data_IF_532815581589
#
_entry.id   IF_532815581589
#
_cell.length_a   1.000
_cell.length_b   1.000
_cell.length_c   1.000
_cell.angle_alpha   90.00
_cell.angle_beta   90.00
_cell.angle_gamma   90.00
#
_symmetry.space_group_name_H-M   'P 1'
#
loop_
_entity.id
_entity.type
_entity.pdbx_description
1 polymer ?
#
# COMPACT_ATOMS: atom_id res chain seq x y z
N UNK A 1 -11.68 -14.00 -2.33
CA UNK A 1 -10.60 -13.26 -2.12
C UNK A 1 -9.58 -12.33 -1.69
N UNK A 2 -8.70 -12.40 -1.35
CA UNK A 2 -7.96 -11.41 -0.51
C UNK A 2 -7.98 -10.36 -0.18
N UNK A 3 -7.87 -9.68 1.05
CA UNK A 3 -7.50 -8.06 0.63
C UNK A 3 -5.94 -8.24 1.28
N UNK A 4 -5.37 -7.14 0.60
CA UNK A 4 -3.78 -7.01 0.91
C UNK A 4 -2.96 -5.82 1.03
N UNK A 5 -2.45 -5.29 1.77
CA UNK A 5 -1.40 -4.31 2.08
C UNK A 5 -0.42 -4.21 1.30
N UNK A 6 -0.14 -3.27 0.63
CA UNK A 6 1.25 -2.94 0.08
C UNK A 6 2.00 -1.83 0.89
N UNK A 7 2.88 -2.35 1.42
CA UNK A 7 3.22 -1.03 2.50
C UNK A 7 4.59 -0.30 1.42
N UNK A 8 4.44 0.42 0.36
CA UNK A 8 5.51 0.98 -0.44
C UNK A 8 4.94 1.29 -1.68
N UNK A 9 4.77 2.66 -2.40
CA UNK A 9 4.57 2.95 -3.94
C UNK A 9 5.93 3.33 -4.38
N UNK A 10 6.72 2.09 -4.27
CA UNK A 10 7.79 2.67 -5.37
C UNK A 10 7.53 1.14 -6.34
N UNK A 11 8.32 1.01 -7.63
CA UNK A 11 8.28 0.50 -8.11
C UNK A 11 7.72 -1.04 -7.90
N UNK A 12 8.38 -1.88 -7.16
CA UNK A 12 8.25 -3.13 -6.76
C UNK A 12 7.01 -3.01 -6.00
N UNK A 13 6.48 -2.23 -5.09
CA UNK A 13 5.11 -2.25 -4.82
C UNK A 13 4.28 -2.15 -5.41
N UNK A 14 4.08 -0.99 -6.53
CA UNK A 14 3.26 -0.81 -7.05
C UNK A 14 3.45 -1.76 -8.25
N UNK A 15 4.12 -2.50 -8.67
CA UNK A 15 3.69 -3.93 -9.17
C UNK A 15 3.00 -4.74 -8.99
N UNK A 16 3.34 -5.09 -7.94
CA UNK A 16 2.98 -6.50 -6.78
C UNK A 16 1.50 -6.09 -6.78
N UNK A 17 1.40 -4.84 -5.96
CA UNK A 17 -0.06 -4.33 -5.84
C UNK A 17 -1.04 -4.58 -7.31
N UNK A 18 -0.33 -3.97 -8.51
CA UNK A 18 -1.02 -4.34 -9.44
C UNK A 18 -1.32 -5.78 -9.62
N UNK A 19 -0.29 -6.54 -9.46
CA UNK A 19 -0.38 -8.07 -10.03
C UNK A 19 -1.64 -9.01 -8.79
N UNK A 20 -1.53 -8.51 -7.75
CA UNK A 20 -2.55 -9.25 -6.87
C UNK A 20 -4.06 -8.14 -7.33
N UNK A 21 -3.81 -6.99 -7.52
CA UNK A 21 -5.44 -6.53 -7.77
C UNK A 21 -5.82 -7.13 -9.86
N UNK A 22 -5.31 -7.38 -10.56
CA UNK A 22 -5.46 -8.53 -11.55
C UNK A 22 -5.92 -9.52 -11.20
N UNK A 23 -5.19 -10.54 -10.17
CA UNK A 23 -5.83 -11.44 -9.39
C UNK A 23 -7.17 -11.18 -8.80
N UNK A 24 -7.33 -10.28 -9.00
CA UNK A 24 -8.91 -9.59 -8.07
C UNK A 24 -9.25 -9.54 -6.83
N UNK A 25 -7.60 -9.30 -5.96
CA UNK A 25 -7.52 -9.08 -5.02
C UNK A 25 -7.45 -7.59 -4.33
N UNK A 26 -8.45 -7.48 -2.98
CA UNK A 26 -8.59 -6.15 -2.67
C UNK A 26 -7.20 -5.71 -2.16
N UNK A 27 -6.64 -4.48 -2.82
CA UNK A 27 -5.05 -3.69 -2.78
C UNK A 27 -5.68 -2.43 -1.89
N UNK A 28 -4.53 -2.30 -0.99
CA UNK A 28 -4.67 -0.97 -0.30
C UNK A 28 -2.97 -0.89 -0.65
N UNK A 29 -2.26 0.04 -0.95
CA UNK A 29 -0.79 0.71 -1.26
C UNK A 29 -1.25 1.83 0.20
N UNK A 30 0.05 1.84 0.89
CA UNK A 30 0.44 2.63 1.76
C UNK A 30 1.88 3.47 1.34
N UNK A 31 1.53 5.08 0.95
CA UNK A 31 2.95 5.67 0.59
C UNK A 31 3.00 7.05 1.11
N UNK A 32 3.87 7.15 1.37
CA UNK A 32 4.39 7.88 2.15
C UNK A 32 4.25 9.73 1.73
N UNK A 33 3.63 10.11 0.35
CA UNK A 33 3.70 11.19 0.07
C UNK A 33 2.21 11.43 -0.70
N UNK A 34 1.80 12.02 0.25
CA UNK A 34 0.13 12.42 -0.61
C UNK A 34 0.21 12.87 -2.23
N UNK A 35 0.84 13.61 -2.90
CA UNK A 35 1.06 13.93 -4.19
C UNK A 35 0.61 12.09 -5.02
N UNK A 36 1.43 10.98 -4.46
CA UNK A 36 1.34 9.87 -4.83
C UNK A 36 -0.08 8.78 -4.66
N UNK A 37 -0.65 9.13 -3.43
CA UNK A 37 -1.62 8.92 -3.34
C UNK A 37 -2.71 10.03 -4.37
N UNK A 38 -2.84 11.11 -4.59
CA UNK A 38 -3.80 12.10 -5.51
C UNK A 38 -3.44 11.30 -6.68
N UNK A 39 -2.55 10.97 -7.36
CA UNK A 39 -2.19 11.00 -8.33
C UNK A 39 -2.30 9.24 -8.90
N UNK A 40 -2.37 8.69 -7.70
CA UNK A 40 -2.94 6.62 -8.09
C UNK A 40 -4.32 6.72 -8.03
N UNK A 41 -5.09 7.52 -6.69
CA UNK A 41 -6.26 7.13 -6.78
C UNK A 41 -7.31 8.15 -7.93
N UNK A 42 -6.63 9.06 -8.61
CA UNK A 42 -7.36 9.81 -9.38
C UNK A 42 -6.70 9.88 -10.79
N UNK A 43 -5.68 9.46 -10.96
CA UNK A 43 -5.03 9.18 -12.67
C UNK A 43 -5.04 7.31 -12.78
N UNK A 44 -5.11 6.51 -11.73
CA UNK A 44 -5.01 5.23 -12.17
C UNK A 44 -3.47 5.14 -11.97
N UNK A 45 -2.19 5.86 -12.06
CA UNK A 45 -1.30 5.92 -12.60
C UNK A 45 -0.10 6.06 -11.45
N UNK A 46 0.94 5.58 -11.81
CA UNK A 46 2.42 5.95 -11.08
C UNK A 46 3.56 6.37 -11.77
N UNK A 47 3.33 7.37 -12.31
CA UNK A 47 4.14 7.45 -13.50
C UNK A 47 5.29 7.65 -13.38
N UNK A 48 6.33 8.16 -11.72
CA UNK A 48 7.38 8.02 -11.42
C UNK A 48 7.93 6.82 -11.20
N UNK A 49 7.13 6.19 -10.81
CA UNK A 49 7.61 4.49 -10.46
C UNK A 49 7.30 2.88 -11.47
N UNK A 50 6.28 3.93 -12.11
CA UNK A 50 5.63 2.66 -13.26
C UNK A 50 5.11 3.29 -14.24
N UNK A 51 5.73 4.03 -15.11
CA UNK A 51 4.99 5.18 -16.07
C UNK A 51 4.16 4.02 -16.91
N UNK A 52 4.40 3.30 -17.70
CA UNK A 52 3.30 2.73 -18.27
C UNK A 52 2.17 1.96 -18.30
N UNK A 53 2.08 1.65 -16.76
CA UNK A 53 1.12 1.27 -15.84
C UNK A 53 0.06 1.95 -16.09
N UNK A 54 -1.25 1.08 -16.35
CA UNK A 54 -2.73 1.78 -15.58
C UNK A 54 -3.18 0.98 -14.70
N UNK A 55 -3.03 1.36 -13.54
CA UNK A 55 -3.44 0.73 -11.99
C UNK A 55 -5.10 0.39 -12.00
N UNK A 56 -5.29 -1.13 -11.75
CA UNK A 56 -6.57 -1.15 -11.41
C UNK A 56 -7.55 -0.25 -10.61
N UNK A 57 -9.13 -0.18 -10.52
CA UNK A 57 -9.58 0.80 -9.78
C UNK A 57 -10.22 -0.14 -8.62
N UNK A 58 -9.46 -1.36 -8.16
CA UNK A 58 -9.90 -1.84 -6.85
C UNK A 58 -8.33 -1.72 -5.93
N UNK A 59 -7.13 -1.04 -6.67
CA UNK A 59 -6.25 -0.73 -5.87
C UNK A 59 -6.42 0.79 -5.34
N UNK A 60 -6.34 0.68 -4.35
CA UNK A 60 -6.51 2.27 -3.39
C UNK A 60 -5.41 2.50 -2.63
N UNK A 61 -5.09 3.86 -2.36
CA UNK A 61 -3.68 4.14 -1.88
C UNK A 61 -4.19 5.48 -0.58
N UNK A 62 -3.24 4.58 -0.15
CA UNK A 62 -3.64 6.19 1.23
C UNK A 62 -2.41 6.32 2.02
N UNK A 63 -1.77 7.42 2.69
CA UNK A 63 -0.93 7.94 3.66
C UNK A 63 -1.19 6.78 4.90
N UNK A 64 -2.24 7.03 5.07
CA UNK A 64 -2.26 6.20 6.27
C UNK A 64 -2.26 4.44 6.59
N UNK A 65 -0.29 4.08 7.22
CA UNK A 65 -0.83 2.88 7.35
C UNK A 65 -1.74 2.28 8.07
N UNK A 66 -2.46 2.61 9.27
CA UNK A 66 -3.32 2.08 10.02
C UNK A 66 -4.27 1.66 8.97
N UNK A 67 -4.83 2.75 7.91
CA UNK A 67 -5.87 2.39 6.74
C UNK A 67 -5.38 1.08 6.25
N UNK A 68 -4.52 1.00 5.58
CA UNK A 68 -3.56 0.09 4.60
C UNK A 68 -4.09 -1.27 4.98
N UNK A 69 -3.69 -1.29 6.76
CA UNK A 69 -3.60 -2.55 7.60
C UNK A 69 -4.99 -3.19 8.18
N UNK A 70 -5.57 -2.27 7.97
CA UNK A 70 -7.02 -2.36 8.17
C UNK A 70 -8.05 -3.69 7.79
N UNK A 71 -7.78 -5.01 8.73
CA UNK A 71 -9.12 -5.71 8.17
C UNK A 71 -8.48 -7.02 7.15
N UNK A 72 -6.61 -6.52 6.86
CA UNK A 72 -6.19 -7.19 5.89
C UNK A 72 -5.16 -8.76 6.23
N UNK A 73 -5.18 -9.80 4.88
CA UNK A 73 -5.06 -10.85 5.43
C UNK A 73 -3.74 -11.21 5.11
N UNK A 74 -3.34 -10.23 4.18
CA UNK A 74 -1.58 -10.28 3.41
C UNK A 74 -1.18 -8.79 3.55
N UNK A 75 0.32 -8.82 4.17
CA UNK A 75 1.19 -7.23 4.15
C UNK A 75 2.19 -7.62 3.31
N UNK A 76 2.35 -7.09 2.29
CA UNK A 76 3.59 -7.02 1.10
C UNK A 76 4.69 -6.01 1.63
N UNK A 77 5.38 -6.17 2.51
CA UNK A 77 6.86 -5.47 2.43
C UNK A 77 8.04 -5.37 1.53
N UNK A 78 7.47 -3.76 1.10
CA UNK A 78 8.63 -3.67 -0.11
C UNK A 78 8.92 -2.37 -0.33
N UNK A 79 10.05 -2.16 0.85
CA UNK A 79 10.07 -1.32 1.63
C UNK A 79 11.87 -1.54 1.74
N UNK A 80 13.22 -0.27 1.70
CA UNK A 80 14.29 -0.74 1.74
C UNK A 80 14.64 -1.34 3.11
N UNK A 81 15.63 -2.60 3.19
CA UNK A 81 15.59 -2.81 4.44
C UNK A 81 15.93 -2.52 5.65
N UNK A 82 16.90 -0.96 5.18
CA UNK A 82 17.42 -0.39 5.92
C UNK A 82 16.27 0.60 7.01
N UNK A 83 15.30 1.32 6.36
CA UNK A 83 13.88 1.87 6.59
C UNK A 83 12.97 0.25 7.48
N UNK A 84 13.20 -0.35 7.27
CA UNK A 84 11.95 -1.75 7.63
C UNK A 84 11.70 -1.48 8.96
N UNK A 85 13.17 -1.68 9.91
CA UNK A 85 12.57 -1.94 11.35
C UNK A 85 11.85 -0.74 11.90
N UNK A 86 12.83 0.68 11.92
CA UNK A 86 11.99 2.17 12.11
C UNK A 86 10.61 2.06 11.39
N UNK A 87 9.85 2.08 10.50
CA UNK A 87 8.72 1.60 9.97
C UNK A 87 7.77 0.69 10.59
N UNK A 88 8.24 -0.55 10.87
CA UNK A 88 7.42 -1.37 11.46
C UNK A 88 7.74 -1.69 13.24
N UNK A 89 8.32 -0.63 13.79
CA UNK A 89 8.20 -0.09 14.74
C UNK A 89 7.20 1.32 15.28
N UNK A 90 7.27 2.30 14.00
CA UNK A 90 6.56 3.04 14.00
C UNK A 90 4.91 2.79 13.84
N UNK A 91 4.50 1.80 12.93
CA UNK A 91 3.19 1.47 12.49
C UNK A 91 2.39 0.70 13.74
N UNK A 92 3.48 -0.53 14.38
CA UNK A 92 2.90 -0.70 15.53
C UNK A 92 2.11 -0.17 16.70
N UNK A 93 2.60 1.38 17.23
CA UNK A 93 2.89 2.16 18.04
C UNK A 93 1.38 2.34 17.62
N UNK A 94 1.00 2.39 16.18
CA UNK A 94 -0.34 3.21 16.02
C UNK A 94 -1.38 2.44 15.75
N UNK A 95 -0.97 1.23 15.97
CA UNK A 95 -1.99 0.26 15.56
C UNK A 95 -2.45 -0.86 16.85
N UNK A 96 -1.81 -0.43 18.11
CA UNK A 96 -2.22 -1.33 18.99
C UNK A 96 -3.17 -0.17 19.99
N UNK A 97 -3.83 0.75 19.84
CA UNK A 97 -5.04 1.32 20.37
C UNK A 97 -6.13 0.73 19.84
N UNK A 98 -6.43 -0.19 18.87
CA UNK A 98 -7.61 -0.30 17.89
C UNK A 98 -7.92 -1.98 18.49
N UNK A 99 -7.43 -2.12 19.49
CA UNK A 99 -7.89 -3.60 20.10
C UNK A 99 -8.54 -3.58 21.30
N UNK A 100 -9.21 -2.87 21.34
CA UNK A 100 -10.25 -2.62 22.95
C UNK A 100 -11.45 -3.38 21.80
N UNK A 101 -11.42 -4.42 22.35
CA UNK A 101 -12.89 -5.02 22.90
C UNK A 101 -13.32 -4.95 24.40
#
# INVERSE_FOLDING_TARGET
MARVAVLSAGSWGTTLAKVFADAGSDVTIHARRPEVVAEINVRHQNARYLPEAVLPDRLRVTVAPVEALAGVRHVVLSIPAQALRANLAAWARTSSRTRSC
#
